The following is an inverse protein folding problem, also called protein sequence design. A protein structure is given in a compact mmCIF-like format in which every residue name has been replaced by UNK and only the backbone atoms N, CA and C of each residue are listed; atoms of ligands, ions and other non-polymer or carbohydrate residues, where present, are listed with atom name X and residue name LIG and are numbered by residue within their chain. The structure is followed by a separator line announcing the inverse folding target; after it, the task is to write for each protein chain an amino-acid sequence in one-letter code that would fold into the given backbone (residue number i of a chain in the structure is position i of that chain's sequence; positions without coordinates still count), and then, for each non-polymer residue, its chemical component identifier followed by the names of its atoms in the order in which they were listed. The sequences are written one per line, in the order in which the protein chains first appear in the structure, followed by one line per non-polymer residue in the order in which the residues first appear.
data_IF_867849320949
#
_entry.id   IF_867849320949
#
_cell.length_a   1.000
_cell.length_b   1.000
_cell.length_c   1.000
_cell.angle_alpha   90.00
_cell.angle_beta   90.00
_cell.angle_gamma   90.00
#
_symmetry.space_group_name_H-M   'P 1'
#
loop_
_entity.id
_entity.type
_entity.pdbx_description
1 polymer ?
#
# COMPACT_ATOMS: atom_id res chain seq x y z
N UNK A 1 -12.87 2.54 21.70
CA UNK A 1 -11.35 2.52 20.87
C UNK A 1 -10.54 3.03 21.48
N UNK A 2 -9.06 1.81 21.81
CA UNK A 2 -7.97 1.70 22.88
C UNK A 2 -7.09 2.65 21.65
N UNK A 3 -6.82 3.34 21.74
CA UNK A 3 -5.73 4.73 21.60
C UNK A 3 -4.14 3.58 21.67
N UNK A 4 -4.00 2.98 20.66
CA UNK A 4 -2.78 2.39 20.66
C UNK A 4 -1.68 3.25 19.97
N UNK A 5 -0.40 3.14 20.82
CA UNK A 5 0.87 3.57 20.44
C UNK A 5 0.98 2.95 19.74
N UNK A 6 1.73 3.47 18.28
CA UNK A 6 2.39 2.61 17.29
C UNK A 6 3.76 3.12 17.69
N UNK A 7 5.06 2.38 17.95
CA UNK A 7 5.98 2.72 18.06
C UNK A 7 6.64 2.70 16.68
N UNK A 8 7.07 4.11 16.42
CA UNK A 8 7.77 4.67 14.72
C UNK A 8 7.98 5.96 15.50
N UNK A 9 9.14 6.39 14.55
CA UNK A 9 9.62 7.94 14.96
C UNK A 9 8.69 8.76 13.89
N UNK A 10 7.83 9.54 14.04
CA UNK A 10 7.05 10.22 13.28
C UNK A 10 7.90 11.39 13.02
N UNK A 11 8.20 12.21 11.15
CA UNK A 11 8.71 13.26 10.83
C UNK A 11 8.09 13.95 10.91
N UNK A 12 6.68 13.96 11.04
CA UNK A 12 5.10 15.10 10.80
C UNK A 12 5.39 15.43 9.74
N UNK A 13 5.77 14.59 8.42
CA UNK A 13 5.50 15.14 6.64
C UNK A 13 4.34 14.87 6.21
N UNK A 14 3.84 13.57 6.74
CA UNK A 14 2.31 12.92 6.07
C UNK A 14 1.89 11.99 7.27
N UNK A 15 0.70 12.05 7.01
CA UNK A 15 -0.81 11.19 7.74
C UNK A 15 -0.02 9.74 6.92
N UNK A 16 0.46 9.87 5.72
CA UNK A 16 0.81 8.04 5.74
C UNK A 16 2.00 7.44 5.94
N UNK A 17 2.50 8.22 6.54
CA UNK A 17 4.24 7.37 7.71
C UNK A 17 3.60 6.77 8.89
N UNK A 18 2.53 6.74 9.54
CA UNK A 18 1.63 5.45 10.24
C UNK A 18 1.51 4.08 9.27
N UNK A 19 1.79 4.01 8.02
CA UNK A 19 1.75 3.13 7.44
C UNK A 19 2.74 1.80 7.24
N UNK A 20 4.26 2.34 7.40
CA UNK A 20 5.51 1.81 7.38
C UNK A 20 5.74 0.58 9.05
N UNK A 21 4.94 1.80 9.86
CA UNK A 21 5.17 1.09 11.43
C UNK A 21 4.26 0.31 11.47
N UNK A 22 2.44 0.38 10.91
CA UNK A 22 1.78 -0.56 11.34
C UNK A 22 2.19 -1.86 10.78
N UNK A 23 2.56 -1.55 9.45
CA UNK A 23 3.17 -3.03 8.81
C UNK A 23 4.17 -3.79 9.42
N UNK A 24 4.83 -3.19 9.85
CA UNK A 24 5.97 -3.50 10.88
C UNK A 24 5.58 -4.18 12.12
N UNK A 25 4.09 -4.01 12.63
CA UNK A 25 3.92 -4.46 14.36
C UNK A 25 2.73 -5.44 13.69
N UNK A 26 1.92 -5.33 12.31
CA UNK A 26 0.85 -6.06 12.22
C UNK A 26 1.17 -7.06 11.14
N UNK A 27 2.33 -7.19 10.49
CA UNK A 27 2.33 -8.36 9.01
C UNK A 27 1.18 -7.57 8.27
N UNK A 28 0.34 -8.42 7.19
CA UNK A 28 -0.60 -8.25 6.69
C UNK A 28 -1.33 -7.57 7.07
N UNK A 29 -1.98 -7.91 8.58
CA UNK A 29 -3.08 -7.99 9.20
C UNK A 29 -3.28 -6.51 9.44
N UNK A 30 -2.33 -5.88 9.28
CA UNK A 30 -2.60 -4.03 9.20
C UNK A 30 -3.43 -3.28 8.58
N UNK A 31 -3.78 -4.10 7.36
CA UNK A 31 -5.09 -3.34 6.95
C UNK A 31 -6.44 -3.58 7.11
N UNK A 32 -6.35 -4.21 8.14
CA UNK A 32 -7.62 -4.22 9.03
C UNK A 32 -7.98 -3.33 9.99
N UNK A 33 -6.25 -2.80 10.45
CA UNK A 33 -6.80 -1.32 11.49
C UNK A 33 -6.43 -0.05 10.71
N UNK A 34 -6.63 -0.14 9.71
CA UNK A 34 -6.99 1.03 8.53
C UNK A 34 -8.44 1.54 8.45
N UNK A 35 -8.46 2.62 8.67
CA UNK A 35 -10.11 3.04 8.56
C UNK A 35 -10.08 4.27 7.56
N UNK A 36 -10.97 4.03 6.70
CA UNK A 36 -11.29 5.12 5.48
C UNK A 36 -11.22 4.81 4.00
N UNK A 37 -11.00 5.62 3.16
CA UNK A 37 -10.57 4.91 1.39
C UNK A 37 -9.09 5.61 1.55
N UNK A 38 -8.29 4.64 0.71
CA UNK A 38 -6.78 4.08 0.39
C UNK A 38 -6.78 3.15 -0.68
N UNK A 39 -5.65 3.45 -1.68
CA UNK A 39 -4.86 2.47 -2.17
C UNK A 39 -3.70 2.91 -2.18
N UNK A 40 -2.99 1.95 -1.58
CA UNK A 40 -1.45 2.19 -1.34
C UNK A 40 -0.64 0.91 -1.71
N UNK A 41 0.68 0.95 -2.22
CA UNK A 41 2.04 0.24 -2.64
C UNK A 41 2.67 0.15 -1.49
N UNK A 42 3.48 -0.97 -0.26
CA UNK A 42 4.30 -1.06 0.55
C UNK A 42 5.47 -2.30 -0.20
N UNK A 43 6.60 -1.64 -0.49
CA UNK A 43 7.34 -2.39 -1.19
C UNK A 43 8.85 -2.74 0.49
N UNK A 44 8.31 -4.38 0.35
CA UNK A 44 9.36 -4.42 1.77
C UNK A 44 10.75 -4.91 1.30
N UNK A 45 11.79 -4.24 1.53
CA UNK A 45 13.13 -4.70 1.16
C UNK A 45 13.74 -5.78 2.00
N UNK A 46 13.33 -6.24 3.09
CA UNK A 46 13.70 -7.52 3.97
C UNK A 46 12.95 -8.75 3.46
N UNK A 47 11.61 -8.50 2.53
CA UNK A 47 11.20 -10.06 2.30
C UNK A 47 10.85 -9.78 1.04
N UNK A 48 11.46 -8.73 0.25
CA UNK A 48 11.49 -8.22 -1.40
C UNK A 48 9.91 -8.55 -1.81
N UNK A 49 9.19 -8.11 -1.18
CA UNK A 49 7.81 -8.10 -1.34
C UNK A 49 6.87 -7.17 -1.86
N UNK A 50 5.80 -6.96 -2.68
CA UNK A 50 5.44 -5.89 -2.78
C UNK A 50 3.92 -6.20 -2.38
N UNK A 51 3.37 -5.13 -1.27
CA UNK A 51 1.76 -5.00 -0.67
C UNK A 51 1.41 -4.22 -1.61
N UNK A 52 -0.25 -4.74 -2.12
CA UNK A 52 -1.17 -3.57 -2.97
C UNK A 52 -1.89 -4.24 -1.83
N UNK A 53 -2.26 -2.86 -1.35
CA UNK A 53 -3.86 -2.95 -0.88
C UNK A 53 -4.78 -2.05 -1.01
N UNK A 54 -6.42 -2.06 -0.51
CA UNK A 54 -7.43 -1.23 -1.14
C UNK A 54 -8.32 -1.23 0.02
N UNK A 55 -8.94 0.18 0.20
CA UNK A 55 -10.01 -0.18 1.53
C UNK A 55 -10.82 -1.07 1.34
N UNK A 56 -12.21 -1.55 2.13
CA UNK A 56 -12.91 -2.45 2.18
C UNK A 56 -13.64 -2.41 0.26
N UNK A 57 -14.20 -1.26 0.22
CA UNK A 57 -15.13 -1.05 -1.00
C UNK A 57 -14.67 -0.57 -2.26
N UNK A 58 -13.97 -0.35 -1.86
CA UNK A 58 -12.57 -0.22 -3.51
C UNK A 58 -12.88 1.41 -3.81
N UNK A 59 -13.05 2.08 -2.83
CA UNK A 59 -13.53 3.63 -3.38
C UNK A 59 -12.19 3.62 -3.72
N UNK A 60 -10.67 4.35 -3.91
CA UNK A 60 -9.78 4.41 -4.72
C UNK A 60 -9.34 3.25 -5.60
N UNK A 61 -9.64 3.53 -7.31
CA UNK A 61 -9.16 1.97 -7.96
C UNK A 61 -7.68 2.15 -7.56
N UNK A 62 -7.70 1.23 -7.86
CA UNK A 62 -6.16 0.35 -8.84
C UNK A 62 -6.54 -0.85 -9.34
N UNK A 63 -5.17 -0.16 -10.22
CA UNK A 63 -5.58 -1.54 -11.78
C UNK A 63 -3.71 -1.84 -11.56
N UNK A 64 -3.47 -3.68 -11.64
CA UNK A 64 -2.31 -4.21 -11.56
C UNK A 64 -2.08 -4.68 -13.36
N UNK A 65 -0.88 -4.66 -13.66
CA UNK A 65 -0.65 -5.71 -14.86
C UNK A 65 0.80 -6.28 -14.95
N UNK A 66 0.43 -7.87 -14.70
CA UNK A 66 1.86 -8.85 -14.74
C UNK A 66 2.21 -8.94 -15.60
N UNK A 67 3.64 -8.78 -15.95
CA UNK A 67 4.18 -9.25 -16.82
C UNK A 67 5.01 -10.19 -16.88
N UNK A 68 6.35 -10.54 -17.67
CA UNK A 68 6.89 -11.80 -17.31
C UNK A 68 7.98 -12.00 -15.76
N UNK A 69 8.47 -10.87 -15.88
CA UNK A 69 9.51 -10.60 -14.51
C UNK A 69 8.59 -8.96 -14.12
N UNK A 70 7.89 -8.43 -14.75
CA UNK A 70 7.96 -7.05 -13.73
C UNK A 70 5.97 -7.47 -13.50
N UNK A 71 5.86 -6.61 -12.45
CA UNK A 71 4.43 -5.67 -11.60
C UNK A 71 4.19 -4.37 -12.18
N UNK A 72 3.47 -3.90 -13.03
CA UNK A 72 2.98 -2.49 -12.96
C UNK A 72 1.65 -2.69 -12.47
N UNK A 73 1.75 -1.06 -11.82
CA UNK A 73 0.49 -0.74 -10.96
C UNK A 73 0.14 0.88 -10.72
N UNK A 74 -1.15 0.95 -11.12
CA UNK A 74 -1.55 2.38 -11.17
C UNK A 74 -2.58 3.02 -10.67
N UNK A 75 -2.65 4.18 -10.50
CA UNK A 75 -4.21 4.53 -10.08
C UNK A 75 -5.51 4.72 -11.15
N UNK A 76 -4.93 5.04 -12.33
CA UNK A 76 -5.59 5.01 -13.07
C UNK A 76 -4.88 3.83 -14.46
N UNK A 77 -6.18 3.16 -15.26
CA UNK A 77 -5.70 2.54 -16.63
C UNK A 77 -5.12 2.97 -17.45
N UNK A 78 -4.94 4.69 -17.76
CA UNK A 78 -4.31 4.91 -19.11
C UNK A 78 -2.93 5.17 -18.40
N UNK A 79 -2.35 5.34 -17.58
CA UNK A 79 -1.40 4.97 -17.16
C UNK A 79 -0.78 4.02 -17.25
N UNK A 80 -1.25 2.86 -17.22
CA UNK A 80 -0.88 1.53 -17.03
C UNK A 80 -0.94 1.10 -18.74
N UNK A 81 -1.53 1.66 -19.48
CA UNK A 81 -1.75 1.52 -21.78
C UNK A 81 -0.16 2.53 -21.89
N UNK A 82 0.55 3.01 -21.15
CA UNK A 82 2.00 3.95 -21.34
C UNK A 82 3.35 2.87 -20.50
N UNK A 83 2.82 1.82 -20.08
CA UNK A 83 3.93 0.81 -19.74
C UNK A 83 4.00 -0.15 -20.62
N UNK A 84 5.33 0.45 -21.14
CA UNK A 84 5.92 -0.84 -22.32
C UNK A 84 5.35 -2.17 -22.32
N UNK A 85 4.90 -2.94 -23.50
CA UNK A 85 4.28 -4.50 -23.14
C UNK A 85 5.30 -5.25 -23.92
N UNK A 86 6.39 -5.64 -23.15
CA UNK A 86 7.30 -6.86 -23.14
C UNK A 86 6.74 -7.45 -23.05
#
# INVERSE_FOLDING_TARGET
MEQREILGVFKGHSDTEVLPHLYEEAGLDFVNELRGMFALAIYDTKTHSLILARDRFGIKPRFYAPGEDRLAFAREIRALLKVPCN
#
